data_IF_560749201885
#
_entry.id   IF_560749201885
#
_cell.length_a   1.000
_cell.length_b   1.000
_cell.length_c   1.000
_cell.angle_alpha   90.00
_cell.angle_beta   90.00
_cell.angle_gamma   90.00
#
_symmetry.space_group_name_H-M   'P 1'
#
loop_
_entity.id
_entity.type
_entity.pdbx_description
1 polymer ?
#
# COMPACT_ATOMS: atom_id res chain seq x y z
N UNK A 1 -9.00 -18.79 -13.26
CA UNK A 1 -7.94 -16.97 -14.17
C UNK A 1 -6.60 -17.03 -13.38
N UNK A 2 -5.00 -16.75 -14.11
CA UNK A 2 -4.33 -16.78 -13.00
C UNK A 2 -4.15 -15.03 -12.84
N UNK A 3 -4.20 -14.95 -11.73
CA UNK A 3 -4.18 -13.75 -11.18
C UNK A 3 -3.13 -13.24 -11.18
N UNK A 4 -1.87 -13.56 -11.05
CA UNK A 4 -0.42 -13.02 -11.71
C UNK A 4 -0.36 -12.62 -12.62
N UNK A 5 -0.72 -13.66 -14.12
CA UNK A 5 -0.57 -13.22 -15.05
C UNK A 5 -1.38 -11.95 -15.10
N UNK A 6 -2.73 -12.08 -14.69
CA UNK A 6 -3.67 -10.90 -14.92
C UNK A 6 -2.60 -9.49 -14.15
N UNK A 7 -2.13 -9.78 -13.68
CA UNK A 7 -1.51 -7.78 -12.76
C UNK A 7 -0.40 -8.00 -13.59
N UNK A 8 0.30 -9.09 -14.14
CA UNK A 8 1.57 -8.27 -15.20
C UNK A 8 1.07 -7.71 -16.62
N UNK A 9 0.16 -7.98 -16.80
CA UNK A 9 -0.52 -7.96 -18.48
C UNK A 9 -0.81 -6.88 -18.01
N UNK A 10 -1.92 -6.49 -17.15
CA UNK A 10 -2.70 -4.91 -16.83
C UNK A 10 -1.14 -3.81 -16.91
N UNK A 11 -0.47 -4.02 -16.51
CA UNK A 11 0.81 -3.06 -15.96
C UNK A 11 1.29 -3.12 -17.13
N UNK A 12 2.06 -4.30 -18.24
CA UNK A 12 2.94 -4.36 -19.01
C UNK A 12 3.16 -3.15 -19.75
N UNK A 13 2.26 -1.99 -19.92
CA UNK A 13 2.57 -0.79 -20.46
C UNK A 13 3.62 -0.11 -19.53
N UNK A 14 3.48 -0.14 -18.50
CA UNK A 14 4.61 0.82 -17.54
C UNK A 14 5.56 0.51 -17.45
N UNK A 15 6.27 1.74 -17.70
CA UNK A 15 8.27 1.64 -17.73
C UNK A 15 9.12 1.81 -16.65
N UNK A 16 9.78 1.07 -16.40
CA UNK A 16 10.61 1.18 -15.01
C UNK A 16 11.07 2.96 -15.44
N UNK A 17 10.63 3.80 -14.23
CA UNK A 17 11.27 4.91 -13.94
C UNK A 17 12.59 5.21 -13.77
N UNK A 18 13.41 6.26 -14.36
CA UNK A 18 14.66 6.37 -13.86
C UNK A 18 15.03 6.80 -12.37
N UNK A 19 16.34 6.44 -11.92
CA UNK A 19 16.80 6.39 -10.36
C UNK A 19 16.35 7.71 -9.99
N UNK A 20 16.10 8.93 -10.39
CA UNK A 20 15.75 10.08 -10.03
C UNK A 20 14.34 10.39 -9.87
N UNK A 21 13.10 9.46 -10.62
CA UNK A 21 11.64 9.38 -10.60
C UNK A 21 11.25 8.25 -9.57
N UNK A 22 12.09 7.63 -9.02
CA UNK A 22 11.62 6.68 -8.02
C UNK A 22 11.15 6.94 -6.80
N UNK A 23 11.97 7.95 -6.10
CA UNK A 23 11.18 8.42 -4.81
C UNK A 23 10.90 9.67 -5.12
N UNK A 24 9.87 10.51 -4.06
CA UNK A 24 9.83 11.91 -3.76
C UNK A 24 10.32 12.27 -3.14
N UNK A 25 10.60 13.88 -3.16
CA UNK A 25 11.74 14.41 -2.06
C UNK A 25 11.95 14.59 -1.09
N UNK A 26 12.59 13.65 -0.02
CA UNK A 26 12.64 13.82 1.26
C UNK A 26 13.67 14.48 1.68
N UNK A 27 13.38 15.77 2.79
CA UNK A 27 14.48 16.10 3.16
C UNK A 27 15.66 15.39 4.04
N UNK A 28 16.33 14.67 3.30
CA UNK A 28 17.75 14.06 3.63
C UNK A 28 18.05 12.85 4.54
N UNK A 29 16.46 11.78 4.39
CA UNK A 29 16.31 10.59 5.17
C UNK A 29 17.35 9.66 4.29
N UNK A 30 18.32 9.06 5.12
CA UNK A 30 19.16 7.82 4.49
C UNK A 30 18.26 6.97 4.49
N UNK A 31 17.27 6.54 4.60
CA UNK A 31 16.13 5.47 4.61
C UNK A 31 16.00 5.36 3.21
N UNK A 32 15.72 6.38 2.19
CA UNK A 32 15.57 6.39 0.94
C UNK A 32 17.16 6.11 0.08
N UNK A 33 17.86 6.27 0.45
CA UNK A 33 18.73 5.54 -0.41
C UNK A 33 19.11 3.85 -0.59
N UNK A 34 19.18 2.92 0.38
CA UNK A 34 18.70 1.55 0.34
C UNK A 34 17.79 1.18 -0.66
N UNK A 35 16.53 1.74 -0.49
CA UNK A 35 15.24 1.65 -1.08
C UNK A 35 15.43 2.04 -2.96
N UNK A 36 16.32 3.43 -3.10
CA UNK A 36 16.49 3.93 -4.14
C UNK A 36 17.45 2.91 -5.04
N UNK A 37 19.27 2.36 -4.21
CA UNK A 37 19.34 1.36 -4.57
C UNK A 37 18.79 -0.20 -5.45
N UNK A 38 18.31 -0.26 -4.61
CA UNK A 38 17.52 -1.75 -4.85
C UNK A 38 16.62 -1.25 -5.98
N UNK A 39 15.65 -0.81 -6.35
CA UNK A 39 14.51 -0.23 -7.16
C UNK A 39 15.34 0.24 -8.12
N UNK A 40 16.21 0.61 -8.33
CA UNK A 40 17.01 1.21 -9.42
C UNK A 40 17.55 -0.08 -10.66
N UNK A 41 18.14 -0.87 -9.53
CA UNK A 41 18.87 -2.32 -10.01
C UNK A 41 17.81 -3.47 -10.14
N UNK A 42 16.37 -3.61 -9.88
CA UNK A 42 15.37 -4.58 -10.22
C UNK A 42 13.88 -4.13 -11.02
N UNK A 43 13.84 -5.28 -12.00
CA UNK A 43 12.75 -5.00 -12.25
C UNK A 43 11.71 -5.58 -11.26
N UNK A 44 10.28 -5.46 -11.71
CA UNK A 44 9.16 -5.85 -10.65
C UNK A 44 9.23 -7.21 -10.92
N UNK A 45 9.86 -7.93 -11.53
CA UNK A 45 9.55 -9.17 -11.72
C UNK A 45 10.31 -10.22 -10.78
N UNK A 46 11.50 -9.32 -10.22
CA UNK A 46 12.33 -9.73 -9.67
C UNK A 46 12.74 -9.48 -7.78
N UNK A 47 11.57 -9.19 -7.66
CA UNK A 47 11.82 -8.26 -6.49
C UNK A 47 11.48 -9.68 -5.51
N UNK A 48 12.23 -10.15 -4.29
CA UNK A 48 12.09 -11.36 -3.06
C UNK A 48 11.27 -10.64 -2.31
N UNK A 49 11.23 -11.74 -1.56
CA UNK A 49 9.87 -11.33 -0.42
C UNK A 49 10.76 -10.71 1.11
N UNK A 50 12.44 -10.90 0.91
CA UNK A 50 12.99 -10.83 1.77
C UNK A 50 13.39 -8.91 1.45
N UNK A 51 13.50 -8.27 0.21
CA UNK A 51 13.58 -6.99 0.11
C UNK A 51 12.21 -6.43 0.26
N UNK A 52 11.63 -6.83 -0.03
CA UNK A 52 9.66 -6.70 0.13
C UNK A 52 9.79 -6.01 1.85
N UNK A 53 10.06 -7.32 2.65
CA UNK A 53 9.54 -6.95 3.91
C UNK A 53 11.05 -5.94 4.38
N UNK A 54 12.02 -6.10 3.84
CA UNK A 54 13.67 -5.36 4.82
C UNK A 54 13.64 -3.87 4.48
N UNK A 55 13.27 -3.56 2.98
CA UNK A 55 13.48 -2.12 2.60
C UNK A 55 11.80 -1.51 2.10
N UNK A 56 11.30 -2.46 1.20
CA UNK A 56 10.25 -1.62 0.56
C UNK A 56 8.79 -1.63 1.93
N UNK A 57 9.06 -2.26 2.91
CA UNK A 57 8.20 -1.78 4.23
C UNK A 57 8.56 -0.80 4.88
N UNK A 58 7.40 -0.11 5.43
CA UNK A 58 7.66 0.95 6.03
C UNK A 58 8.26 2.39 5.20
N UNK A 59 8.16 2.39 4.03
CA UNK A 59 9.13 3.04 2.56
C UNK A 59 7.94 2.89 1.73
N UNK A 60 6.66 2.28 1.33
CA UNK A 60 5.90 1.84 0.58
C UNK A 60 5.47 4.03 0.10
N UNK A 61 5.39 4.99 1.13
CA UNK A 61 4.48 6.29 0.99
C UNK A 61 5.99 6.88 0.54
N UNK A 62 7.26 6.65 0.01
CA UNK A 62 8.38 7.28 -0.38
C UNK A 62 8.10 7.05 -1.74
N UNK A 63 7.52 6.05 -2.83
CA UNK A 63 7.51 5.93 -3.98
C UNK A 63 6.70 7.15 -4.78
N UNK A 64 7.33 7.44 -5.84
CA UNK A 64 6.69 8.45 -6.40
C UNK A 64 5.35 7.53 -7.22
N UNK A 65 4.05 8.40 -8.02
CA UNK A 65 3.67 7.42 -8.60
C UNK A 65 3.76 6.38 -9.95
N UNK A 66 4.64 6.89 -10.66
CA UNK A 66 5.39 6.12 -11.57
C UNK A 66 5.73 4.78 -10.98
N UNK A 67 6.95 5.00 -10.07
CA UNK A 67 7.64 3.69 -9.35
C UNK A 67 6.61 3.36 -8.74
N UNK A 68 5.56 3.28 -7.93
CA UNK A 68 4.52 2.45 -7.53
C UNK A 68 3.95 1.56 -7.99
N UNK A 69 3.30 2.31 -9.49
CA UNK A 69 2.40 1.40 -10.12
C UNK A 69 3.48 0.60 -11.62
N UNK A 70 4.64 0.94 -11.72
CA UNK A 70 5.62 0.29 -12.10
C UNK A 70 6.14 -1.34 -11.20
N UNK A 71 5.70 -1.26 -9.99
CA UNK A 71 6.73 -2.16 -9.32
C UNK A 71 5.16 -2.48 -8.70
N UNK A 72 4.34 -1.88 -8.58
CA UNK A 72 2.62 -2.59 -8.09
C UNK A 72 1.94 -4.35 -8.66
N UNK A 73 1.82 -4.45 -9.56
CA UNK A 73 1.97 -6.23 -10.27
C UNK A 73 3.04 -7.48 -9.12
N UNK A 74 4.38 -6.95 -9.26
CA UNK A 74 5.42 -7.82 -7.70
C UNK A 74 4.59 -7.48 -6.46
N UNK A 75 3.99 -6.28 -5.46
CA UNK A 75 3.87 -6.27 -4.97
C UNK A 75 2.30 -7.11 -4.36
N UNK A 76 0.83 -6.82 -5.43
CA UNK A 76 -0.17 -7.40 -5.56
C UNK A 76 0.20 -9.24 -5.55
N UNK A 77 0.99 -9.65 -6.50
CA UNK A 77 1.13 -11.56 -6.73
C UNK A 77 2.16 -11.33 -5.15
N UNK A 78 3.25 -10.70 -4.23
CA UNK A 78 4.03 -11.04 -3.34
C UNK A 78 2.64 -11.25 -2.17
N UNK A 79 1.90 -10.37 -2.27
CA UNK A 79 0.91 -9.94 -1.14
C UNK A 79 -0.01 -11.33 -1.07
N UNK A 80 -0.45 -12.00 -2.24
CA UNK A 80 -1.26 -13.12 -2.06
C UNK A 80 -0.90 -14.25 -2.42
N UNK A 81 0.55 -14.29 -3.15
CA UNK A 81 1.34 -15.96 -3.10
C UNK A 81 2.02 -16.33 -1.73
N UNK A 82 2.62 -14.98 -1.07
CA UNK A 82 3.64 -15.03 -0.07
C UNK A 82 2.94 -14.41 1.11
N UNK A 83 1.98 -14.45 1.59
CA UNK A 83 0.98 -13.42 2.33
C UNK A 83 1.79 -13.80 3.67
N UNK A 84 2.17 -15.07 4.31
CA UNK A 84 3.43 -15.35 5.91
C UNK A 84 4.46 -14.67 5.66
N UNK A 85 4.86 -14.59 4.56
CA UNK A 85 6.52 -13.92 4.63
C UNK A 85 6.58 -12.31 4.61
N UNK A 86 5.02 -11.40 4.21
CA UNK A 86 5.02 -10.24 4.07
C UNK A 86 3.87 -9.55 4.83
N UNK A 87 3.40 -10.15 5.55
CA UNK A 87 2.07 -9.72 5.86
C UNK A 87 1.58 -8.32 6.47
N UNK A 88 3.22 -7.84 6.98
CA UNK A 88 3.16 -6.52 7.18
C UNK A 88 2.86 -5.48 6.49
N UNK A 89 3.99 -5.83 5.34
CA UNK A 89 3.97 -5.02 3.84
C UNK A 89 2.69 -5.54 3.65
N UNK A 90 1.75 -6.49 3.34
CA UNK A 90 0.67 -6.82 2.49
C UNK A 90 -0.22 -6.07 3.72
N UNK A 91 -0.59 -5.48 4.45
CA UNK A 91 -1.34 -4.73 5.63
C UNK A 91 -0.65 -2.95 4.87
N UNK A 92 0.53 -2.47 4.89
CA UNK A 92 0.61 -1.35 4.06
C UNK A 92 0.27 -1.31 2.74
N UNK A 93 0.01 -2.03 1.91
CA UNK A 93 -0.21 -2.14 0.45
C UNK A 93 -1.35 -1.86 0.50
N UNK A 94 -2.44 -2.51 1.30
CA UNK A 94 -3.76 -2.31 1.45
C UNK A 94 -4.40 -1.08 1.95
N UNK A 95 -3.58 -0.43 2.72
CA UNK A 95 -3.51 0.94 3.20
C UNK A 95 -3.36 2.31 2.00
N UNK A 96 -1.94 1.36 1.62
CA UNK A 96 -1.89 2.37 -0.03
C UNK A 96 -2.95 2.70 -1.27
N UNK A 97 -3.38 1.12 -1.28
CA UNK A 97 -4.87 1.20 -2.42
C UNK A 97 -5.85 1.39 -1.65
N UNK A 98 -6.16 2.09 -0.65
CA UNK A 98 -7.31 3.02 0.24
C UNK A 98 -7.27 3.79 0.15
N UNK A 99 -8.16 4.58 -0.64
CA UNK A 99 -8.44 6.18 -0.25
C UNK A 99 -8.79 6.64 1.09
N UNK A 100 -7.55 7.59 1.83
CA UNK A 100 -7.46 7.60 2.88
C UNK A 100 -9.00 7.78 3.76
N UNK A 101 -9.44 8.15 4.57
CA UNK A 101 -10.51 8.93 5.03
C UNK A 101 -9.76 9.13 6.51
N UNK A 102 -10.27 10.66 7.10
CA UNK A 102 -9.94 10.72 8.43
C UNK A 102 -10.30 10.02 9.46
N UNK A 103 -11.72 9.51 9.10
CA UNK A 103 -12.52 8.16 9.89
C UNK A 103 -11.70 7.06 10.27
N UNK A 104 -11.54 6.84 9.41
CA UNK A 104 -10.59 5.39 9.43
C UNK A 104 -9.01 5.49 10.44
N UNK A 105 -8.48 6.95 10.08
CA UNK A 105 -7.57 6.93 10.90
C UNK A 105 -7.91 7.10 12.70
N UNK A 106 -9.15 8.06 12.58
CA UNK A 106 -9.57 8.22 13.94
C UNK A 106 -9.80 6.28 14.60
N UNK A 107 -10.43 6.16 13.84
CA UNK A 107 -11.16 4.61 14.52
C UNK A 107 -10.20 3.68 14.32
N UNK A 108 -8.90 3.41 13.69
CA UNK A 108 -7.82 2.73 14.13
C UNK A 108 -7.04 3.37 15.41
N UNK A 109 -7.28 4.34 15.73
CA UNK A 109 -6.45 5.28 16.47
C UNK A 109 -7.22 4.98 17.96
N UNK A 110 -8.68 5.01 17.61
CA UNK A 110 -9.37 4.87 19.27
C UNK A 110 -9.63 3.11 19.49
N UNK A 111 -9.56 2.00 18.42
CA UNK A 111 -8.79 0.96 18.66
C UNK A 111 -7.64 0.88 19.15
N UNK A 112 -6.90 1.14 18.79
CA UNK A 112 -5.19 1.40 19.64
C UNK A 112 -5.31 1.66 21.07
N UNK A 113 -5.85 2.81 21.09
CA UNK A 113 -6.53 3.31 22.88
C UNK A 113 -8.02 2.50 23.42
N UNK A 114 -7.90 1.31 23.02
CA UNK A 114 -8.89 0.44 24.03
C UNK A 114 -8.32 -0.28 24.75
N UNK A 115 -8.41 -0.85 26.52
CA UNK A 115 -8.10 -1.19 27.11
C UNK A 115 -8.23 -2.82 26.71
N UNK A 116 -7.68 -4.14 26.83
CA UNK A 116 -6.11 -4.06 27.00
C UNK A 116 -5.83 -3.02 25.85
N UNK A 117 -4.33 -2.01 25.36
CA UNK A 117 -4.00 -1.60 24.49
C UNK A 117 -3.54 -2.84 23.22
N UNK A 118 -3.88 -2.64 22.50
CA UNK A 118 -3.35 -4.22 21.60
C UNK A 118 -1.89 -4.34 21.56
N UNK A 119 -1.12 -3.20 21.90
CA UNK A 119 0.29 -3.03 21.58
C UNK A 119 0.73 -2.42 22.71
N UNK A 120 0.09 -2.95 24.17
CA UNK A 120 0.52 -2.87 25.20
C UNK A 120 0.91 -1.23 25.58
N UNK A 121 0.87 -0.28 24.43
CA UNK A 121 1.51 1.08 24.57
C UNK A 121 0.72 1.89 26.00
N UNK A 122 2.27 2.73 26.27
CA UNK A 122 1.58 3.78 26.90
C UNK A 122 0.35 4.65 26.79
N UNK A 123 -0.32 5.24 27.24
CA UNK A 123 -1.25 6.00 27.02
C UNK A 123 -0.93 7.22 26.59
N UNK A 124 0.40 8.15 27.22
CA UNK A 124 1.15 9.20 26.26
C UNK A 124 1.68 8.94 25.06
N UNK A 125 1.82 7.62 24.89
CA UNK A 125 2.57 7.06 23.80
C UNK A 125 1.71 6.92 22.71
N UNK A 126 0.33 6.95 23.08
CA UNK A 126 -0.94 6.35 22.15
C UNK A 126 -1.64 7.77 21.66
N UNK A 127 -1.40 8.65 22.63
CA UNK A 127 -1.98 10.38 22.88
C UNK A 127 -0.92 10.87 21.29
N UNK A 128 0.11 11.05 21.69
CA UNK A 128 1.45 11.12 20.99
C UNK A 128 1.32 10.67 19.04
N UNK A 129 0.93 9.18 19.13
CA UNK A 129 0.68 8.67 17.85
C UNK A 129 -0.67 9.37 17.28
N UNK A 130 -1.49 9.57 17.86
CA UNK A 130 -2.80 10.19 17.56
C UNK A 130 -2.84 11.11 17.24
N UNK A 131 -1.82 12.29 17.85
CA UNK A 131 -1.66 14.02 17.49
C UNK A 131 -0.59 13.43 16.02
N UNK A 132 0.43 12.65 15.90
CA UNK A 132 0.86 12.94 14.31
C UNK A 132 0.43 12.05 13.35
N UNK A 133 -0.37 11.40 13.56
CA UNK A 133 -1.46 10.68 12.54
C UNK A 133 -2.10 11.40 11.95
N UNK A 134 -3.21 12.09 13.00
CA UNK A 134 -4.03 13.18 12.47
C UNK A 134 -3.39 14.32 11.79
N UNK A 135 -2.31 15.08 12.37
CA UNK A 135 -1.44 16.06 11.76
C UNK A 135 -0.60 15.53 10.46
N UNK A 136 -0.82 14.63 9.92
CA UNK A 136 -0.17 13.99 8.63
C UNK A 136 -1.44 13.63 8.12
N UNK A 137 -2.78 13.19 8.16
CA UNK A 137 -3.89 13.28 7.82
C UNK A 137 -4.37 14.71 7.49
N UNK A 138 -4.12 15.73 7.87
CA UNK A 138 -4.67 17.02 8.03
C UNK A 138 -3.90 17.94 6.69
N UNK A 139 -2.42 17.47 7.02
CA UNK A 139 -1.56 18.19 5.99
C UNK A 139 -2.23 17.55 4.45
N UNK A 140 -2.98 16.95 4.12
CA UNK A 140 -3.15 16.73 2.59
C UNK A 140 -2.69 15.75 2.15
N UNK A 141 -1.62 14.97 2.38
CA UNK A 141 -0.34 14.79 1.95
C UNK A 141 -0.89 13.40 1.16
N UNK A 142 -1.76 12.07 2.59
CA UNK A 142 -1.86 11.35 1.92
C UNK A 142 -2.81 11.35 0.93
N UNK A 143 -4.15 12.41 0.76
CA UNK A 143 -4.86 12.31 -0.33
C UNK A 143 -4.53 12.64 -1.81
N UNK A 144 -3.28 13.44 -1.55
CA UNK A 144 -2.66 13.87 -2.39
C UNK A 144 -1.99 12.58 -3.25
N UNK A 145 -1.07 12.41 -2.21
CA UNK A 145 -0.11 10.89 -2.46
C UNK A 145 -1.33 9.81 -3.39
N UNK A 146 -2.12 9.75 -2.57
CA UNK A 146 -3.16 8.82 -3.36
C UNK A 146 -3.79 9.25 -4.68
N UNK A 147 -4.42 10.31 -4.79
CA UNK A 147 -4.34 10.59 -5.97
C UNK A 147 -4.01 10.56 -7.10
N UNK A 148 -2.69 10.95 -7.13
CA UNK A 148 -1.41 11.25 -7.97
C UNK A 148 -0.87 9.63 -8.13
N UNK A 149 -1.36 8.64 -7.44
CA UNK A 149 -1.26 7.30 -7.72
C UNK A 149 -2.07 6.80 -8.71
N UNK A 150 -3.51 7.14 -8.00
CA UNK A 150 -5.01 6.35 -9.01
C UNK A 150 -5.40 6.77 -9.82
N UNK A 151 -5.81 8.41 -10.00
CA UNK A 151 -6.33 9.31 -10.63
C UNK A 151 -5.85 9.07 -12.35
N UNK A 152 -5.21 8.18 -13.30
CA UNK A 152 -4.20 8.25 -14.18
C UNK A 152 -4.29 6.50 -14.30
N UNK A 153 -4.90 6.16 -13.56
CA UNK A 153 -5.06 4.70 -13.37
C UNK A 153 -5.94 3.43 -14.45
N UNK A 154 -5.67 3.01 -15.34
CA UNK A 154 -6.29 2.79 -16.42
C UNK A 154 -7.49 1.81 -15.96
N UNK A 155 -8.88 1.61 -16.90
CA UNK A 155 -9.95 0.49 -16.72
C UNK A 155 -8.58 -1.19 -16.22
N UNK A 156 -8.03 -1.66 -17.27
CA UNK A 156 -7.48 -2.76 -16.74
C UNK A 156 -6.66 -2.94 -15.76
N UNK A 157 -5.85 -1.66 -15.11
CA UNK A 157 -5.00 -1.71 -13.96
C UNK A 157 -6.25 -1.52 -13.08
N UNK A 158 -7.02 -1.01 -12.77
CA UNK A 158 -7.95 -0.70 -11.50
C UNK A 158 -8.75 -2.11 -11.72
N UNK A 159 -8.88 -2.56 -12.63
CA UNK A 159 -9.41 -4.07 -12.58
C UNK A 159 -8.55 -5.37 -12.26
N UNK A 160 -7.71 -4.90 -12.37
CA UNK A 160 -6.30 -5.77 -11.64
C UNK A 160 -6.33 -5.61 -10.53
N UNK A 161 -6.39 -4.41 -9.72
CA UNK A 161 -6.44 -3.76 -9.01
C UNK A 161 -7.79 -4.56 -7.83
N UNK A 162 -8.86 -4.64 -8.25
CA UNK A 162 -10.16 -5.17 -7.56
C UNK A 162 -10.03 -6.29 -7.60
N UNK A 163 -9.58 -7.32 -8.42
CA UNK A 163 -9.17 -8.47 -8.64
C UNK A 163 -8.18 -8.90 -7.63
N UNK A 164 -7.32 -8.20 -7.32
CA UNK A 164 -6.33 -8.53 -6.49
C UNK A 164 -7.46 -8.49 -4.49
N UNK A 165 -7.88 -7.18 -4.76
CA UNK A 165 -8.42 -7.22 -2.79
C UNK A 165 -9.58 -8.28 -2.85
N UNK A 166 -10.37 -8.76 -4.04
CA UNK A 166 -11.39 -9.65 -3.81
C UNK A 166 -10.53 -11.08 -3.74
N UNK A 167 -9.62 -11.43 -4.42
CA UNK A 167 -8.95 -12.19 -3.71
C UNK A 167 -8.67 -12.44 -2.78
N UNK A 168 -7.74 -11.33 -2.27
CA UNK A 168 -7.19 -11.19 -0.87
C UNK A 168 -8.31 -11.15 0.08
N UNK A 169 -9.47 -10.53 0.21
CA UNK A 169 -10.77 -10.25 1.02
C UNK A 169 -10.96 -12.12 0.91
N UNK A 170 -10.97 -13.07 -0.02
CA UNK A 170 -11.32 -14.45 0.28
C UNK A 170 -10.03 -15.33 1.01
N UNK A 171 -8.53 -14.91 0.19
CA UNK A 171 -7.61 -15.61 1.66
C UNK A 171 -7.19 -15.15 2.41
N UNK A 172 -7.33 -14.16 2.69
CA UNK A 172 -6.98 -13.41 4.24
C UNK A 172 -7.82 -12.60 5.05
N UNK A 173 -8.96 -12.52 4.20
CA UNK A 173 -9.80 -11.48 5.31
C UNK A 173 -10.05 -11.99 6.59
N UNK A 174 -9.91 -12.87 7.12
CA UNK A 174 -9.78 -13.17 8.05
C UNK A 174 -8.90 -12.66 9.12
N UNK A 175 -7.72 -12.05 8.72
CA UNK A 175 -6.50 -11.21 9.30
C UNK A 175 -6.76 -9.99 9.17
N UNK A 176 -8.12 -9.69 9.19
CA UNK A 176 -8.67 -7.78 8.79
C UNK A 176 -9.90 -8.16 9.30
N UNK A 177 -9.78 -7.77 10.62
CA UNK A 177 -11.28 -8.24 11.24
C UNK A 177 -12.01 -7.01 11.39
N UNK A 178 -11.51 -5.93 10.43
CA UNK A 178 -12.66 -4.64 10.84
C UNK A 178 -12.54 -4.40 9.21
N UNK A 179 -13.34 -5.06 8.31
CA UNK A 179 -13.53 -4.59 7.17
C UNK A 179 -12.90 -3.76 6.18
N UNK A 180 -11.05 -3.73 6.86
CA UNK A 180 -10.59 -2.76 5.78
C UNK A 180 -10.46 -3.38 4.34
N UNK A 181 -10.47 -4.68 3.94
CA UNK A 181 -10.55 -5.34 2.57
C UNK A 181 -11.68 -4.79 1.83
N UNK A 182 -12.90 -4.77 2.70
CA UNK A 182 -14.27 -4.59 2.09
C UNK A 182 -14.11 -2.88 2.11
N UNK A 183 -13.69 -2.42 2.74
CA UNK A 183 -13.79 -0.65 2.80
C UNK A 183 -12.92 -0.15 1.33
N UNK A 184 -11.71 -0.83 1.10
CA UNK A 184 -11.25 -0.67 -0.16
C UNK A 184 -11.90 -0.73 -1.14
N UNK A 185 -12.52 -1.94 -1.34
CA UNK A 185 -13.43 -2.36 -2.47
C UNK A 185 -14.53 -1.44 -2.93
N UNK A 186 -15.42 -0.90 -1.72
CA UNK A 186 -16.37 -0.18 -1.57
C UNK A 186 -16.21 1.04 -1.93
N UNK A 187 -15.18 1.63 -1.61
CA UNK A 187 -15.06 2.95 -1.71
C UNK A 187 -14.46 3.47 -3.23
N UNK A 188 -13.51 3.04 -3.69
CA UNK A 188 -13.03 2.99 -4.62
C UNK A 188 -12.48 2.76 -6.69
N UNK A 189 -12.60 0.75 -5.96
CA UNK A 189 -12.57 -0.16 -6.61
C UNK A 189 -13.62 -0.47 -7.29
N UNK A 190 -14.71 -0.69 -6.93
CA UNK A 190 -15.76 -0.67 -7.36
C UNK A 190 -16.57 -0.26 -8.16
N UNK A 191 -15.40 1.13 -9.00
CA UNK A 191 -16.37 1.93 -10.12
C UNK A 191 -15.50 0.89 -11.10
N UNK A 192 -14.65 0.19 -11.42
CA UNK A 192 -13.51 -0.68 -12.37
C UNK A 192 -14.07 -2.37 -12.29
N UNK A 193 -15.54 -2.32 -11.21
CA UNK A 193 -16.35 -3.82 -11.35
C UNK A 193 -16.89 -3.61 -12.76
N UNK A 194 -17.01 -4.70 -13.79
CA UNK A 194 -17.73 -4.80 -14.86
C UNK A 194 -19.14 -4.98 -14.28
N UNK A 195 -20.53 -4.29 -14.61
CA UNK A 195 -21.24 -4.33 -14.57
C UNK A 195 -22.22 -5.87 -14.68
#
# INVERSE_FOLDING_TARGET
MNLRELFFDAFALRVQPSADRLMRPTDGRHESDRLRELLATRRSTELTDYELRTVVEGNLWLLTSEAFLYFLPAFLSASLERYDAVSVFASELLGALTEPSRGDVVEALDRLARPPSALGLPVDMVESLREQQLEWFDSGDPAAIFHERFDGVTRAEGAAILAFLVAFQQAHGADFPFDEIKTAIDRYWARYGDP
#
